data_IF_974843074655
#
_entry.id   IF_974843074655
#
_cell.length_a   1.000
_cell.length_b   1.000
_cell.length_c   1.000
_cell.angle_alpha   90.00
_cell.angle_beta   90.00
_cell.angle_gamma   90.00
#
_symmetry.space_group_name_H-M   'P 1'
#
loop_
_entity.id
_entity.type
_entity.pdbx_description
1 polymer ?
#
# COMPACT_ATOMS: atom_id res chain seq x y z
N UNK A 1 -18.61 16.45 12.84
CA UNK A 1 -18.56 16.36 10.98
C UNK A 1 -20.02 16.83 10.95
N UNK A 2 -20.27 17.13 9.70
CA UNK A 2 -21.82 17.15 8.93
C UNK A 2 -22.31 16.34 8.79
N UNK A 3 -23.28 15.79 8.90
CA UNK A 3 -23.76 14.39 8.82
C UNK A 3 -24.46 13.74 7.55
N UNK A 4 -24.99 14.82 6.77
CA UNK A 4 -24.92 15.04 5.22
C UNK A 4 -23.84 14.11 4.51
N UNK A 5 -22.97 14.50 4.67
CA UNK A 5 -21.61 14.58 4.58
C UNK A 5 -20.74 12.73 4.97
N UNK A 6 -21.62 12.83 6.32
CA UNK A 6 -21.13 10.82 6.39
C UNK A 6 -22.49 10.41 6.06
N UNK A 7 -22.81 10.52 5.63
CA UNK A 7 -24.51 9.83 4.66
C UNK A 7 -23.27 9.71 3.63
N UNK A 8 -22.99 10.34 2.69
CA UNK A 8 -22.02 10.24 1.73
C UNK A 8 -20.92 9.41 1.63
N UNK A 9 -20.66 9.55 2.64
CA UNK A 9 -19.22 8.61 3.21
C UNK A 9 -19.78 7.48 3.28
N UNK A 10 -20.80 6.93 3.76
CA UNK A 10 -21.37 5.52 3.87
C UNK A 10 -22.23 4.70 2.66
N UNK A 11 -22.67 6.21 1.72
CA UNK A 11 -22.92 5.53 0.06
C UNK A 11 -22.17 4.75 -0.49
N UNK A 12 -21.17 6.18 -0.30
CA UNK A 12 -19.77 5.05 -0.97
C UNK A 12 -19.12 3.99 -0.45
N UNK A 13 -19.31 3.80 0.69
CA UNK A 13 -18.49 2.60 1.50
C UNK A 13 -19.87 1.39 1.08
N UNK A 14 -21.27 1.28 0.99
CA UNK A 14 -21.98 0.79 0.42
C UNK A 14 -21.69 0.21 -0.96
N UNK A 15 -21.47 1.20 -2.04
CA UNK A 15 -21.03 1.01 -3.07
C UNK A 15 -19.67 0.19 -3.36
N UNK A 16 -19.23 -0.03 -2.46
CA UNK A 16 -17.67 -0.74 -2.95
C UNK A 16 -17.88 -2.10 -2.25
N UNK A 17 -18.95 -1.83 -1.18
CA UNK A 17 -19.31 -3.30 -0.49
C UNK A 17 -19.76 -4.29 -1.43
N UNK A 18 -21.17 -3.35 -2.25
CA UNK A 18 -21.96 -4.09 -2.87
C UNK A 18 -21.33 -4.93 -4.67
N UNK A 19 -20.55 -3.78 -5.09
CA UNK A 19 -19.56 -3.58 -6.10
C UNK A 19 -18.48 -4.77 -5.94
N UNK A 20 -17.69 -4.71 -4.74
CA UNK A 20 -16.64 -5.57 -4.29
C UNK A 20 -16.89 -7.02 -3.95
N UNK A 21 -18.24 -7.47 -3.92
CA UNK A 21 -18.78 -8.85 -3.07
C UNK A 21 -19.63 -9.59 -4.38
N UNK A 22 -20.04 -8.36 -5.70
CA UNK A 22 -20.95 -8.87 -6.55
C UNK A 22 -22.47 -8.97 -6.09
N UNK A 23 -22.82 -8.29 -5.48
CA UNK A 23 -24.31 -8.12 -4.82
C UNK A 23 -25.17 -7.22 -5.38
N UNK A 24 -26.24 -8.16 -6.66
CA UNK A 24 -26.90 -7.87 -7.46
C UNK A 24 -28.58 -7.09 -6.50
N UNK A 25 -28.30 -5.38 -6.23
CA UNK A 25 -29.27 -4.78 -5.42
C UNK A 25 -30.59 -4.60 -6.06
N UNK A 26 -30.92 -5.59 -6.55
CA UNK A 26 -32.04 -6.05 -7.61
C UNK A 26 -32.69 -7.11 -7.24
N UNK A 27 -32.38 -7.99 -6.73
CA UNK A 27 -32.50 -9.33 -6.21
C UNK A 27 -32.64 -9.71 -4.54
N UNK A 28 -33.18 -8.82 -3.97
CA UNK A 28 -33.66 -9.06 -1.98
C UNK A 28 -32.64 -9.56 -1.69
N UNK A 29 -31.60 -9.61 -2.34
CA UNK A 29 -29.87 -9.75 -1.65
C UNK A 29 -29.52 -8.90 -0.29
N UNK A 30 -29.02 -9.48 1.07
CA UNK A 30 -28.54 -8.77 1.58
C UNK A 30 -26.80 -8.15 1.02
N UNK A 31 -27.41 -6.67 1.00
CA UNK A 31 -25.99 -6.12 0.88
C UNK A 31 -25.06 -4.98 1.48
N UNK A 32 -24.74 -4.12 0.74
CA UNK A 32 -23.71 -3.49 1.43
C UNK A 32 -24.23 -2.04 2.23
N UNK A 33 -25.85 -2.42 2.54
CA UNK A 33 -26.93 -1.75 3.26
C UNK A 33 -26.77 -2.21 4.65
N UNK A 34 -26.96 -3.85 4.70
CA UNK A 34 -26.81 -4.68 5.79
C UNK A 34 -25.67 -5.05 6.62
N UNK A 35 -24.67 -4.74 5.39
CA UNK A 35 -23.20 -4.83 5.87
C UNK A 35 -22.44 -3.72 6.48
N UNK A 36 -22.82 -2.85 6.06
CA UNK A 36 -22.06 -1.26 6.61
C UNK A 36 -22.23 -1.17 8.25
N UNK A 37 -23.18 -1.12 9.40
CA UNK A 37 -23.25 -1.08 10.27
C UNK A 37 -21.85 -1.89 11.19
N UNK A 38 -22.19 -3.28 10.83
CA UNK A 38 -20.99 -4.28 11.45
C UNK A 38 -19.63 -4.21 10.83
N UNK A 39 -19.59 -4.09 9.31
CA UNK A 39 -18.03 -3.36 9.51
C UNK A 39 -17.68 -2.07 9.73
N UNK A 40 -18.62 -0.97 10.12
CA UNK A 40 -18.17 0.48 10.88
C UNK A 40 -17.61 -0.01 12.19
N UNK A 41 -18.49 -0.59 12.49
CA UNK A 41 -18.47 -0.71 14.21
C UNK A 41 -17.44 -1.67 14.43
N UNK A 42 -17.15 -2.24 13.83
CA UNK A 42 -15.53 -3.73 13.69
C UNK A 42 -14.53 -2.72 13.66
N UNK A 43 -14.49 -1.73 12.53
CA UNK A 43 -13.54 -0.50 12.56
C UNK A 43 -13.69 0.33 13.97
N UNK A 44 -14.46 0.56 14.09
CA UNK A 44 -14.18 1.60 15.38
C UNK A 44 -13.26 1.21 16.54
N UNK A 45 -13.98 0.02 16.68
CA UNK A 45 -13.68 -0.34 17.99
C UNK A 45 -12.48 -1.82 18.00
N UNK A 46 -12.21 -1.70 16.73
CA UNK A 46 -11.05 -3.00 16.53
C UNK A 46 -11.08 -3.91 17.24
N UNK A 47 -12.24 -4.44 16.55
CA UNK A 47 -12.85 -5.83 16.74
C UNK A 47 -13.26 -6.91 15.92
N UNK A 48 -13.80 -7.66 16.31
CA UNK A 48 -14.12 -9.19 15.47
C UNK A 48 -15.28 -9.16 14.98
N UNK A 49 -16.38 -9.32 13.72
CA UNK A 49 -17.45 -8.72 13.30
C UNK A 49 -18.28 -9.92 13.86
N UNK A 50 -18.36 -10.69 14.77
CA UNK A 50 -18.63 -11.74 15.32
C UNK A 50 -19.25 -11.20 17.02
N UNK A 51 -18.51 -10.17 17.21
CA UNK A 51 -18.40 -9.25 18.69
C UNK A 51 -20.00 -8.24 18.34
N UNK A 52 -19.90 -8.20 16.77
CA UNK A 52 -20.91 -6.41 16.50
C UNK A 52 -22.37 -7.11 16.17
N UNK A 53 -22.24 -8.00 15.59
CA UNK A 53 -23.04 -8.60 14.49
C UNK A 53 -23.39 -10.29 13.94
N UNK A 54 -24.60 -10.66 14.74
CA UNK A 54 -25.06 -12.04 14.14
C UNK A 54 -25.45 -11.94 12.73
N UNK A 55 -25.05 -11.46 11.79
CA UNK A 55 -25.09 -11.81 10.68
C UNK A 55 -23.42 -11.74 9.39
N UNK A 56 -22.69 -12.13 10.83
CA UNK A 56 -20.82 -12.66 10.53
C UNK A 56 -20.92 -13.63 9.25
N UNK A 57 -21.41 -14.61 9.65
CA UNK A 57 -21.39 -15.88 8.64
C UNK A 57 -21.74 -15.55 7.40
N UNK A 58 -23.07 -14.62 7.04
CA UNK A 58 -23.32 -14.30 5.93
C UNK A 58 -22.03 -13.54 5.32
N UNK A 59 -21.56 -12.54 5.80
CA UNK A 59 -20.92 -11.27 5.13
C UNK A 59 -19.71 -12.24 5.26
N UNK A 60 -19.00 -12.98 5.75
CA UNK A 60 -17.93 -14.32 5.01
C UNK A 60 -18.38 -15.00 4.07
N UNK A 61 -19.44 -15.77 4.08
CA UNK A 61 -19.26 -16.77 3.08
C UNK A 61 -19.73 -15.04 1.39
N UNK A 62 -20.33 -14.53 1.71
CA UNK A 62 -20.26 -13.24 0.59
C UNK A 62 -18.75 -12.81 -0.11
N UNK A 63 -18.34 -12.67 0.62
CA UNK A 63 -16.38 -12.31 0.99
C UNK A 63 -15.60 -13.47 0.06
N UNK A 64 -15.98 -14.59 0.77
CA UNK A 64 -15.48 -16.14 0.12
C UNK A 64 -16.20 -16.34 -0.84
N UNK A 65 -17.15 -16.16 -1.60
CA UNK A 65 -17.75 -16.27 -3.50
C UNK A 65 -17.46 -15.15 -4.20
N UNK A 66 -17.20 -14.39 -3.34
CA UNK A 66 -16.46 -13.10 -4.46
C UNK A 66 -15.09 -13.15 -5.09
N UNK A 67 -14.69 -12.23 -5.90
CA UNK A 67 -13.40 -12.83 -6.74
C UNK A 67 -12.66 -11.48 -5.76
N UNK A 68 -11.33 -11.54 -5.81
CA UNK A 68 -10.13 -11.03 -5.93
C UNK A 68 -10.02 -9.78 -6.35
N UNK A 69 -10.20 -10.10 -7.89
CA UNK A 69 -10.66 -8.87 -9.07
C UNK A 69 -11.51 -8.17 -8.95
N UNK A 70 -12.53 -8.42 -8.44
CA UNK A 70 -13.55 -7.75 -8.34
C UNK A 70 -13.53 -6.43 -7.06
N UNK A 71 -13.41 -6.93 -6.01
CA UNK A 71 -12.68 -5.96 -4.55
C UNK A 71 -11.49 -5.51 -5.26
N UNK A 72 -10.32 -5.68 -6.09
CA UNK A 72 -9.77 -4.45 -6.52
C UNK A 72 -9.82 -3.78 -7.93
N UNK A 73 -11.37 -4.29 -8.56
CA UNK A 73 -11.67 -3.25 -9.73
C UNK A 73 -12.92 -2.23 -8.48
N UNK A 74 -13.49 -2.83 -7.62
CA UNK A 74 -14.87 -1.98 -6.76
C UNK A 74 -13.36 -1.03 -6.27
N UNK A 75 -12.31 -0.95 -5.44
CA UNK A 75 -11.76 -0.22 -4.99
C UNK A 75 -10.94 0.73 -5.98
N UNK A 76 -10.88 0.62 -6.99
CA UNK A 76 -10.11 1.38 -8.35
C UNK A 76 -10.96 2.26 -9.05
N UNK A 77 -12.15 1.81 -8.80
CA UNK A 77 -13.62 2.34 -9.56
C UNK A 77 -13.50 3.84 -8.26
N UNK A 78 -13.55 3.26 -7.13
CA UNK A 78 -13.61 4.45 -6.05
C UNK A 78 -12.16 5.46 -5.70
N UNK A 79 -11.18 4.83 -5.92
CA UNK A 79 -10.15 5.67 -6.41
C UNK A 79 -10.15 6.65 -7.45
N UNK A 80 -10.96 6.11 -8.39
CA UNK A 80 -11.16 7.35 -9.64
C UNK A 80 -11.73 8.27 -8.72
N UNK A 81 -13.17 7.88 -8.60
CA UNK A 81 -13.84 9.12 -8.04
C UNK A 81 -13.49 10.43 -7.22
N UNK A 82 -12.73 9.90 -6.65
CA UNK A 82 -11.43 10.44 -5.73
C UNK A 82 -10.51 11.24 -6.28
N UNK A 83 -9.93 10.90 -7.09
CA UNK A 83 -8.53 11.35 -8.34
C UNK A 83 -9.91 12.35 -8.91
N UNK A 84 -10.61 12.10 -9.63
CA UNK A 84 -11.48 12.88 -10.03
C UNK A 84 -11.66 14.42 -9.10
N UNK A 85 -12.37 14.32 -7.85
CA UNK A 85 -12.31 15.43 -7.04
C UNK A 85 -11.48 15.89 -6.46
N UNK A 86 -9.93 15.51 -6.50
CA UNK A 86 -9.01 16.52 -5.98
C UNK A 86 -8.32 16.26 -7.66
N UNK A 87 -8.03 16.50 -8.64
CA UNK A 87 -8.08 16.74 -9.87
C UNK A 87 -6.87 15.92 -9.92
N UNK A 88 -6.29 14.82 -9.41
CA UNK A 88 -5.11 14.01 -9.41
C UNK A 88 -4.68 13.42 -10.71
N UNK A 89 -5.36 13.88 -11.73
CA UNK A 89 -4.89 13.03 -13.23
C UNK A 89 -4.60 14.57 -13.86
N UNK A 90 -4.06 15.58 -13.05
CA UNK A 90 -3.52 16.91 -14.10
C UNK A 90 -2.25 17.34 -12.69
N UNK A 91 -2.00 16.42 -11.68
CA UNK A 91 -0.75 16.60 -10.95
C UNK A 91 0.23 15.66 -11.03
N UNK A 92 1.56 16.29 -10.97
CA UNK A 92 2.96 15.05 -11.03
C UNK A 92 3.17 14.90 -9.44
N UNK A 93 2.81 13.32 -9.62
CA UNK A 93 3.18 12.28 -8.45
C UNK A 93 4.24 11.69 -8.13
N UNK A 94 5.10 11.94 -7.24
CA UNK A 94 5.91 10.69 -6.52
C UNK A 94 5.29 9.36 -5.77
N UNK A 95 5.24 8.40 -6.08
CA UNK A 95 4.93 7.17 -5.35
C UNK A 95 5.42 6.40 -4.77
N UNK A 96 5.02 5.49 -3.73
CA UNK A 96 6.05 4.75 -2.86
C UNK A 96 5.37 3.37 -3.14
N UNK A 97 5.45 2.09 -3.23
CA UNK A 97 5.44 1.12 -2.89
C UNK A 97 6.00 0.20 -1.76
N UNK A 98 5.07 -0.18 -1.04
CA UNK A 98 5.60 -1.06 0.19
C UNK A 98 4.82 -1.97 0.76
N UNK A 99 4.99 -3.17 1.69
CA UNK A 99 4.58 -4.13 2.12
C UNK A 99 4.00 -3.87 3.19
N UNK A 100 2.49 -4.82 4.24
CA UNK A 100 2.32 -4.73 4.88
C UNK A 100 1.78 -5.90 4.93
N UNK A 101 1.85 -7.04 5.95
CA UNK A 101 2.12 -7.76 6.74
C UNK A 101 1.34 -7.70 7.94
N UNK A 102 0.32 -8.86 7.54
CA UNK A 102 -1.24 -9.39 8.80
C UNK A 102 -0.70 -10.50 9.32
N UNK A 103 -0.79 -10.53 10.78
CA UNK A 103 0.30 -11.74 11.20
C UNK A 103 -1.26 -13.02 11.65
N UNK A 104 -0.70 -13.95 11.38
CA UNK A 104 -1.19 -15.20 11.57
C UNK A 104 -1.27 -15.97 12.74
N UNK A 105 -2.03 -16.77 13.04
CA UNK A 105 -1.69 -17.72 14.41
C UNK A 105 -2.41 -19.19 14.08
N UNK A 106 -2.32 -19.32 13.20
CA UNK A 106 -2.93 -20.83 12.76
C UNK A 106 -2.01 -21.70 11.98
N UNK A 107 -2.54 -22.72 11.28
CA UNK A 107 -1.61 -23.72 10.74
C UNK A 107 -1.48 -23.30 9.28
N UNK A 108 -0.52 -23.11 9.02
CA UNK A 108 0.39 -22.40 7.64
C UNK A 108 0.15 -23.63 6.73
N UNK A 109 -1.01 -23.42 5.39
CA UNK A 109 -1.47 -23.84 4.46
C UNK A 109 -1.15 -23.23 3.17
N UNK A 110 -1.12 -23.95 2.07
CA UNK A 110 -1.79 -23.26 0.87
C UNK A 110 -0.90 -22.58 0.62
N UNK A 111 -0.97 -21.30 -0.40
CA UNK A 111 0.23 -20.14 -0.96
C UNK A 111 -0.38 -19.04 -0.44
N UNK A 112 -1.19 -18.82 0.27
CA UNK A 112 -1.61 -17.33 0.58
C UNK A 112 -1.18 -16.67 1.99
N UNK A 113 -0.64 -17.56 2.86
CA UNK A 113 0.20 -17.67 4.10
C UNK A 113 1.56 -17.70 3.93
N UNK A 114 2.34 -16.48 3.87
CA UNK A 114 3.89 -17.00 4.20
C UNK A 114 4.23 -17.47 5.80
N UNK A 115 5.00 -18.43 5.63
CA UNK A 115 5.26 -18.93 6.98
C UNK A 115 6.47 -18.24 7.79
N UNK A 116 6.87 -18.08 8.64
CA UNK A 116 8.11 -17.90 9.74
C UNK A 116 8.48 -16.32 9.79
N UNK A 117 7.72 -15.35 10.56
CA UNK A 117 8.09 -14.52 10.94
C UNK A 117 9.17 -13.70 11.57
N UNK A 118 9.18 -14.64 12.25
CA UNK A 118 10.32 -14.13 13.31
C UNK A 118 9.87 -13.29 14.76
N UNK A 119 8.31 -13.51 14.72
CA UNK A 119 7.43 -12.83 16.26
C UNK A 119 7.32 -13.91 17.01
N UNK A 120 7.30 -13.86 18.06
CA UNK A 120 6.74 -15.15 19.54
C UNK A 120 5.26 -14.89 18.74
N UNK A 121 4.80 -16.37 18.82
CA UNK A 121 3.70 -17.25 18.65
C UNK A 121 2.84 -16.39 17.29
N UNK A 122 3.57 -16.02 16.21
CA UNK A 122 3.01 -16.08 14.87
C UNK A 122 3.20 -17.07 14.24
N UNK A 123 2.30 -17.36 13.93
CA UNK A 123 3.08 -18.75 12.85
C UNK A 123 3.44 -18.71 11.44
N UNK A 124 2.92 -17.37 11.07
CA UNK A 124 2.63 -16.73 9.55
C UNK A 124 2.16 -15.82 9.03
N UNK A 125 2.27 -15.08 8.02
CA UNK A 125 1.48 -13.30 7.53
C UNK A 125 1.01 -13.79 6.55
N UNK A 126 -0.12 -13.06 6.08
CA UNK A 126 -0.67 -12.29 4.98
C UNK A 126 -0.18 -11.39 4.19
N UNK A 127 0.12 -11.15 2.77
CA UNK A 127 1.57 -10.42 2.53
C UNK A 127 -0.11 -9.12 1.92
N UNK A 128 0.16 -8.39 1.72
CA UNK A 128 -0.45 -6.92 0.65
C UNK A 128 0.88 -6.40 0.35
N UNK A 129 0.68 -5.61 -1.20
CA UNK A 129 1.84 -5.01 -1.50
C UNK A 129 1.08 -3.58 -1.59
N UNK A 130 1.22 -1.98 -1.36
CA UNK A 130 0.40 -0.89 -1.76
C UNK A 130 0.99 0.16 -2.92
N UNK A 131 0.10 0.77 -3.24
CA UNK A 131 1.09 1.88 -3.86
C UNK A 131 0.54 3.15 -3.55
N UNK A 132 1.43 4.32 -2.90
CA UNK A 132 0.91 5.57 -2.28
C UNK A 132 1.03 6.44 -2.57
N UNK A 133 0.42 7.61 -3.24
CA UNK A 133 1.23 8.75 -2.98
C UNK A 133 1.90 9.27 -2.05
N UNK A 134 3.22 9.56 -2.24
CA UNK A 134 3.97 10.16 -1.08
C UNK A 134 4.43 11.96 -0.96
N UNK A 135 3.66 12.62 -2.84
CA UNK A 135 4.11 13.90 -3.10
C UNK A 135 3.67 14.97 -1.78
N UNK A 136 4.80 15.95 -1.79
CA UNK A 136 4.71 16.81 -0.88
C UNK A 136 4.18 17.77 -1.45
N UNK A 137 3.67 18.37 -2.55
CA UNK A 137 2.68 18.93 -3.03
C UNK A 137 0.99 19.02 -2.75
N UNK A 138 0.82 17.47 -2.60
CA UNK A 138 0.03 16.64 -2.46
C UNK A 138 -0.90 16.21 -0.97
N UNK A 139 -1.81 16.69 -0.64
CA UNK A 139 -1.83 17.10 0.98
C UNK A 139 -2.40 15.74 1.20
N UNK A 140 -3.07 14.99 0.16
CA UNK A 140 -3.98 13.61 0.43
C UNK A 140 -3.00 12.51 0.17
N UNK A 141 -2.38 11.82 1.36
CA UNK A 141 -1.11 10.98 0.48
C UNK A 141 -2.34 9.42 1.11
N UNK A 142 -3.09 9.25 -0.08
CA UNK A 142 -3.79 8.14 -0.48
C UNK A 142 -2.92 7.03 -0.68
N UNK A 143 -3.89 5.91 -0.53
CA UNK A 143 -3.40 4.64 -1.06
C UNK A 143 -4.73 4.13 -2.24
N UNK A 144 -3.15 4.29 -3.61
CA UNK A 144 -4.24 3.88 -4.74
C UNK A 144 -4.47 2.72 -5.00
N UNK A 145 -3.57 1.51 -4.83
CA UNK A 145 -4.07 0.35 -5.05
C UNK A 145 -3.42 -0.32 -4.06
N UNK A 146 -3.93 -1.48 -3.67
CA UNK A 146 -3.34 -2.71 -2.78
C UNK A 146 -3.92 -4.33 -3.53
N UNK A 147 -2.49 -4.92 -3.31
CA UNK A 147 -2.96 -6.32 -4.06
C UNK A 147 -2.78 -7.41 -2.82
N UNK A 148 -3.10 -8.54 -2.64
CA UNK A 148 -2.36 -9.55 -2.19
C UNK A 148 -1.47 -10.50 -3.12
N UNK A 149 -0.11 -11.06 -2.34
CA UNK A 149 1.02 -11.58 -2.68
C UNK A 149 0.87 -12.83 -2.25
N UNK A 150 0.95 -14.09 -2.91
CA UNK A 150 0.77 -15.40 -2.90
C UNK A 150 2.23 -15.71 -2.86
N UNK A 151 2.63 -16.88 -2.15
CA UNK A 151 4.24 -17.72 -2.47
C UNK A 151 4.39 -18.14 -3.73
N UNK A 152 5.38 -17.30 -4.40
CA UNK A 152 5.50 -18.05 -6.11
C UNK A 152 5.25 -16.72 -6.41
N UNK A 153 4.34 -15.52 -6.54
CA UNK A 153 4.03 -14.23 -7.43
C UNK A 153 5.48 -13.56 -7.68
N UNK A 154 5.95 -13.11 -9.22
CA UNK A 154 6.88 -12.19 -9.14
C UNK A 154 6.47 -10.97 -8.82
N UNK A 155 7.69 -10.27 -7.60
CA UNK A 155 7.15 -8.99 -7.31
C UNK A 155 6.97 -7.80 -8.47
N UNK A 156 7.60 -8.19 -9.70
CA UNK A 156 7.75 -6.95 -10.45
C UNK A 156 6.85 -7.32 -11.21
N UNK A 157 6.03 -8.57 -11.62
CA UNK A 157 4.93 -8.53 -12.43
C UNK A 157 3.75 -7.79 -11.94
N UNK A 158 3.62 -8.11 -10.28
CA UNK A 158 2.45 -7.42 -9.40
C UNK A 158 2.53 -5.31 -9.57
N UNK A 159 3.95 -5.51 -9.51
CA UNK A 159 4.43 -3.62 -9.61
C UNK A 159 3.92 -3.00 -10.60
N UNK A 160 4.06 -3.76 -11.79
CA UNK A 160 3.77 -3.47 -13.13
C UNK A 160 2.93 -3.84 -13.52
N UNK A 161 1.68 -4.15 -12.91
CA UNK A 161 0.22 -4.39 -13.17
C UNK A 161 -0.52 -3.91 -12.05
N UNK A 162 0.07 -2.72 -10.90
CA UNK A 162 -0.43 -2.25 -9.95
C UNK A 162 -0.16 -0.85 -11.33
N UNK A 163 0.82 -0.58 -11.38
CA UNK A 163 1.07 0.60 -12.45
C UNK A 163 0.63 0.86 -13.87
N UNK A 164 0.36 -0.63 -14.48
CA UNK A 164 -0.97 -0.52 -15.17
C UNK A 164 -2.18 0.00 -15.21
N UNK A 165 -2.58 -0.29 -13.75
CA UNK A 165 -3.82 0.65 -13.64
C UNK A 165 -4.25 1.57 -12.66
N UNK A 166 -3.04 2.01 -12.05
CA UNK A 166 -3.41 3.91 -11.64
C UNK A 166 -2.90 4.05 -12.78
N UNK A 167 -2.17 4.09 -13.61
CA UNK A 167 -1.17 5.48 -14.64
C UNK A 167 -2.04 5.79 -15.01
N UNK A 168 -3.96 5.64 -15.47
CA UNK A 168 -4.62 6.98 -16.52
C UNK A 168 -5.19 7.58 -14.76
N UNK A 169 -5.16 7.24 -13.62
CA UNK A 169 -5.89 7.72 -12.90
C UNK A 169 -4.69 9.38 -12.04
N UNK A 170 -3.77 9.09 -12.29
CA UNK A 170 -2.56 10.00 -11.78
C UNK A 170 -1.95 10.62 -12.99
N UNK A 171 -1.65 12.23 -13.08
CA UNK A 171 -0.59 12.40 -13.95
C UNK A 171 0.38 12.10 -14.40
N UNK A 172 1.14 12.67 -14.15
CA UNK A 172 2.75 12.32 -14.37
C UNK A 172 3.64 11.58 -13.18
N UNK A 173 3.61 10.48 -13.52
CA UNK A 173 4.45 9.83 -12.15
C UNK A 173 6.20 10.20 -12.43
N UNK A 174 6.26 11.00 -11.40
CA UNK A 174 7.49 11.56 -11.36
C UNK A 174 8.93 10.58 -10.85
N UNK A 175 8.39 9.96 -9.46
CA UNK A 175 9.09 9.05 -9.32
C UNK A 175 8.80 8.15 -8.33
N UNK A 176 8.91 6.60 -8.91
CA UNK A 176 8.69 6.02 -7.77
C UNK A 176 9.55 5.34 -7.20
N UNK A 177 9.58 4.84 -5.29
CA UNK A 177 10.23 4.75 -4.84
C UNK A 177 9.56 3.36 -3.92
N UNK A 178 10.83 2.13 -3.50
CA UNK A 178 10.76 1.04 -2.87
C UNK A 178 11.73 0.55 -2.12
N UNK A 179 11.60 0.28 -1.19
CA UNK A 179 11.98 -0.65 -0.01
C UNK A 179 12.88 -1.27 -0.31
N UNK A 180 13.99 -1.70 0.40
CA UNK A 180 15.22 -2.79 -0.19
C UNK A 180 14.59 -3.70 -0.49
N UNK A 181 13.03 -4.56 0.09
CA UNK A 181 12.46 -5.74 -0.23
C UNK A 181 12.09 -6.15 -1.49
N UNK A 182 12.25 -4.60 -1.98
CA UNK A 182 11.85 -4.72 -3.78
C UNK A 182 13.08 -4.69 -4.76
N UNK A 183 14.50 -4.87 -4.34
CA UNK A 183 14.90 -4.57 -4.64
C UNK A 183 15.90 -5.93 -5.76
N UNK A 184 15.25 -5.52 -7.23
CA UNK A 184 15.22 -7.07 -8.24
C UNK A 184 15.63 -6.63 -9.41
N UNK A 185 16.07 -7.13 -10.01
CA UNK A 185 16.90 -6.39 -11.42
C UNK A 185 15.65 -6.47 -12.33
N UNK A 186 15.27 -7.50 -12.45
CA UNK A 186 14.05 -7.62 -13.54
C UNK A 186 12.88 -6.32 -13.35
N UNK A 187 12.38 -5.48 -12.01
CA UNK A 187 11.98 -4.73 -11.70
C UNK A 187 12.57 -3.48 -12.53
N UNK A 188 13.56 -3.46 -12.14
CA UNK A 188 14.59 -1.61 -12.29
C UNK A 188 14.61 -1.92 -13.79
N UNK A 189 14.93 -2.97 -14.66
CA UNK A 189 14.50 -2.93 -16.21
C UNK A 189 13.80 -2.71 -16.55
N UNK A 190 12.68 -3.25 -16.52
CA UNK A 190 11.15 -2.98 -16.85
C UNK A 190 10.81 -1.91 -16.46
N UNK A 191 11.23 -1.17 -15.38
CA UNK A 191 10.52 0.43 -14.99
C UNK A 191 11.53 1.48 -15.75
N UNK A 192 12.59 1.58 -16.19
CA UNK A 192 13.43 1.46 -17.16
C UNK A 192 12.81 1.98 -18.53
N UNK A 193 12.60 0.32 -19.15
CA UNK A 193 12.17 0.67 -20.25
C UNK A 193 10.61 0.87 -20.54
N UNK A 194 9.94 1.37 -19.44
CA UNK A 194 8.31 2.12 -19.39
C UNK A 194 9.04 3.74 -19.36
N UNK A 195 9.90 3.59 -19.12
CA UNK A 195 10.46 5.56 -19.07
C UNK A 195 9.97 5.72 -17.31
N UNK A 196 10.02 4.90 -16.53
CA UNK A 196 9.64 5.50 -15.17
C UNK A 196 10.76 5.40 -13.97
N UNK A 197 11.19 6.57 -13.57
CA UNK A 197 12.48 7.09 -13.00
C UNK A 197 11.90 5.89 -11.72
N UNK A 198 13.25 5.72 -11.18
CA UNK A 198 13.11 4.49 -9.26
C UNK A 198 13.97 5.27 -8.76
N UNK A 199 14.04 5.07 -7.46
CA UNK A 199 14.88 5.08 -6.23
C UNK A 199 14.39 3.71 -5.60
N UNK A 200 15.42 2.91 -5.42
CA UNK A 200 15.71 1.72 -4.58
C UNK A 200 16.28 1.54 -3.17
N UNK A 201 16.23 1.33 -2.46
CA UNK A 201 17.09 1.04 -1.50
C UNK A 201 17.93 -0.26 -1.64
N UNK A 202 19.18 -0.48 -1.53
CA UNK A 202 19.39 -1.98 -2.20
C UNK A 202 20.03 -2.56 -0.28
N UNK A 203 19.78 -3.83 -0.43
CA UNK A 203 20.37 -4.32 0.80
C UNK A 203 22.00 -5.07 0.64
N UNK A 204 21.94 -4.58 1.80
CA UNK A 204 23.73 -5.07 2.14
C UNK A 204 24.08 -6.46 2.10
N UNK A 205 23.79 -6.65 1.45
CA UNK A 205 24.75 -8.35 0.65
C UNK A 205 26.36 -8.83 0.80
N UNK A 206 26.88 -9.43 1.20
CA UNK A 206 28.22 -10.11 1.00
C UNK A 206 29.00 -9.43 0.16
N UNK A 207 27.91 -10.24 -1.33
CA UNK A 207 28.29 -9.64 -2.92
C UNK A 207 28.79 -8.19 -3.34
N UNK A 208 28.32 -7.85 -2.16
CA UNK A 208 28.38 -6.25 -2.71
C UNK A 208 29.79 -5.68 -1.96
N UNK A 209 30.60 -5.78 -0.97
CA UNK A 209 31.76 -5.62 -0.30
C UNK A 209 32.39 -5.40 -1.33
N UNK A 210 32.79 -6.07 -2.48
CA UNK A 210 33.64 -6.17 -3.88
C UNK A 210 33.14 -4.53 -4.75
N UNK A 211 32.08 -4.13 -4.24
CA UNK A 211 31.58 -3.11 -5.02
C UNK A 211 31.59 -1.93 -4.35
N UNK A 212 31.62 -1.68 -3.00
CA UNK A 212 32.17 -0.96 -2.00
C UNK A 212 33.68 -0.56 -1.82
N UNK A 213 34.53 -1.25 -2.23
CA UNK A 213 35.66 -1.61 -2.18
C UNK A 213 36.49 -0.27 -3.29
N UNK A 214 35.72 0.41 -3.90
CA UNK A 214 36.19 1.16 -5.42
C UNK A 214 36.34 2.91 -4.33
N UNK A 215 35.49 2.71 -3.30
CA UNK A 215 35.49 4.01 -2.80
C UNK A 215 37.23 4.43 -1.90
N UNK A 216 37.51 5.21 -2.18
CA UNK A 216 38.82 5.42 -1.82
C UNK A 216 38.82 6.36 -0.11
N UNK A 217 39.88 5.87 0.69
CA UNK A 217 39.71 6.74 1.87
C UNK A 217 39.39 7.41 2.03
N UNK A 218 38.22 8.41 2.61
CA UNK A 218 37.93 9.67 2.90
C UNK A 218 36.62 10.13 1.92
N UNK A 219 35.94 9.30 0.90
CA UNK A 219 34.82 9.43 0.24
C UNK A 219 33.71 9.38 0.74
N UNK A 220 32.89 9.86 0.95
CA UNK A 220 31.59 9.93 1.59
C UNK A 220 30.49 9.26 0.44
N UNK A 221 31.10 9.66 -0.99
CA UNK A 221 30.01 9.19 -2.37
C UNK A 221 30.59 8.48 -3.17
N UNK A 222 30.32 7.73 -3.65
CA UNK A 222 30.41 7.21 -4.89
C UNK A 222 29.42 6.85 -6.04
N UNK A 223 29.50 7.20 -7.04
CA UNK A 223 28.11 6.94 -7.92
C UNK A 223 28.89 5.88 -9.00
N UNK A 224 28.21 4.72 -8.95
CA UNK A 224 29.17 3.81 -10.02
C UNK A 224 27.72 3.26 -11.27
N UNK A 225 28.55 3.78 -12.49
CA UNK A 225 27.51 3.92 -13.50
C UNK A 225 27.63 2.44 -14.33
N UNK A 226 26.45 2.47 -15.15
CA UNK A 226 26.67 1.04 -16.47
C UNK A 226 26.46 0.16 -15.51
N UNK A 227 25.34 0.17 -13.61
CA UNK A 227 25.35 -1.02 -13.46
C UNK A 227 24.91 -2.11 -14.25
N UNK A 228 25.22 -3.27 -14.29
CA UNK A 228 24.44 -4.22 -15.49
C UNK A 228 23.34 -5.10 -14.48
N UNK A 229 21.92 -4.62 -14.79
CA UNK A 229 21.03 -5.42 -14.16
C UNK A 229 20.85 -6.63 -14.06
N UNK A 230 21.59 -7.63 -15.60
CA UNK A 230 21.11 -8.62 -15.44
C UNK A 230 22.63 -8.87 -16.55
N UNK A 231 23.54 -9.76 -15.06
CA UNK A 231 25.03 -10.20 -15.86
C UNK A 231 24.89 -11.07 -16.94
N UNK A 232 23.99 -11.78 -17.83
CA UNK A 232 24.26 -12.59 -18.70
C UNK A 232 23.43 -11.86 -20.17
N UNK A 233 23.04 -10.58 -19.75
CA UNK A 233 22.46 -10.05 -21.06
C UNK A 233 22.78 -8.63 -21.34
N UNK A 234 23.19 -8.63 -22.72
CA UNK A 234 23.62 -6.95 -22.48
C UNK A 234 22.96 -6.05 -22.54
N UNK A 235 21.94 -6.25 -22.92
CA UNK A 235 20.53 -5.33 -22.95
C UNK A 235 19.96 -4.74 -22.06
N UNK A 236 20.71 -5.01 -20.30
CA UNK A 236 20.37 -4.51 -19.70
C UNK A 236 21.65 -3.53 -18.61
N UNK A 237 22.50 -3.23 -19.60
CA UNK A 237 23.46 -2.19 -19.91
C UNK A 237 23.39 -0.52 -19.53
N UNK A 238 23.51 -0.08 -18.96
CA UNK A 238 24.13 1.42 -19.23
C UNK A 238 23.00 2.48 -18.75
N UNK A 239 21.82 2.44 -18.32
CA UNK A 239 21.27 3.16 -17.94
C UNK A 239 20.67 2.90 -16.52
N UNK A 240 21.57 2.33 -15.40
CA UNK A 240 20.70 1.98 -14.14
C UNK A 240 22.44 2.44 -13.33
N UNK A 241 22.14 2.77 -12.23
CA UNK A 241 23.55 4.02 -11.64
C UNK A 241 23.45 2.95 -9.86
N UNK A 242 24.41 2.91 -9.35
CA UNK A 242 24.40 2.66 -7.82
C UNK A 242 25.03 3.62 -7.54
N UNK A 243 24.12 4.51 -6.14
CA UNK A 243 24.64 5.59 -5.71
C UNK A 243 25.25 4.92 -4.38
N UNK A 244 26.42 4.75 -3.45
CA UNK A 244 26.94 4.86 -2.72
C UNK A 244 27.10 5.84 -1.66
N UNK A 245 26.80 5.95 -0.73
CA UNK A 245 26.33 6.88 0.46
C UNK A 245 27.33 6.17 2.02
N UNK A 246 28.46 7.04 2.25
CA UNK A 246 29.10 6.16 3.74
C UNK A 246 29.04 6.81 4.61
N UNK A 247 28.54 6.60 5.68
CA UNK A 247 28.79 7.39 6.97
C UNK A 247 27.90 8.34 7.31
N UNK A 248 26.60 8.27 6.60
CA UNK A 248 25.19 9.38 6.98
C UNK A 248 25.12 9.23 8.28
N UNK A 249 25.02 10.11 9.23
CA UNK A 249 24.19 10.13 10.43
C UNK A 249 23.02 9.70 10.29
N UNK A 250 22.45 9.15 11.26
CA UNK A 250 21.22 9.39 11.56
C UNK A 250 20.54 9.66 12.92
N UNK A 251 19.97 10.94 13.10
CA UNK A 251 19.96 11.72 14.44
C UNK A 251 19.26 10.34 15.14
N UNK A 252 17.89 9.74 14.74
CA UNK A 252 16.88 8.72 15.47
C UNK A 252 17.78 7.59 16.06
N UNK A 253 19.26 7.10 15.74
CA UNK A 253 19.71 6.14 16.60
C UNK A 253 21.15 6.38 16.88
N UNK A 254 21.63 7.86 16.71
CA UNK A 254 22.79 8.58 17.01
C UNK A 254 23.92 7.69 16.44
N UNK A 255 23.84 7.08 15.61
CA UNK A 255 25.07 6.16 14.12
C UNK A 255 24.96 6.53 12.97
N UNK A 256 26.14 6.45 12.58
CA UNK A 256 26.86 6.57 11.02
C UNK A 256 25.89 5.12 10.04
N UNK A 257 25.89 5.39 9.20
CA UNK A 257 25.61 4.45 8.00
C UNK A 257 25.95 4.34 6.54
N UNK A 258 26.52 3.06 6.53
CA UNK A 258 26.35 3.36 4.93
C UNK A 258 25.09 2.97 4.29
N UNK A 259 24.78 3.68 2.85
CA UNK A 259 23.49 3.58 2.15
C UNK A 259 24.14 3.03 0.79
N UNK A 260 23.34 2.47 0.07
CA UNK A 260 22.92 2.11 -1.07
C UNK A 260 21.89 2.29 -1.76
N UNK A 261 21.84 2.77 -2.99
CA UNK A 261 20.76 3.27 -3.77
C UNK A 261 20.55 2.61 -5.01
N UNK A 262 19.60 2.40 -6.06
CA UNK A 262 19.67 2.12 -7.20
C UNK A 262 18.79 2.56 -7.83
N UNK A 263 18.92 3.51 -9.22
CA UNK A 263 18.42 4.32 -9.90
C UNK A 263 18.38 4.39 -11.39
N UNK A 264 18.17 5.23 -12.45
CA UNK A 264 17.91 5.16 -13.23
C UNK A 264 17.68 6.72 -13.30
N UNK A 265 17.85 7.77 -12.66
CA UNK A 265 18.27 9.43 -12.62
C UNK A 265 19.47 9.37 -13.15
N UNK A 266 19.33 10.27 -14.08
CA UNK A 266 20.56 10.24 -14.28
C UNK A 266 21.60 11.64 -13.55
N UNK A 267 20.67 12.77 -13.03
CA UNK A 267 21.40 13.81 -12.79
C UNK A 267 20.40 13.94 -11.21
N UNK A 268 21.23 13.30 -10.29
CA UNK A 268 21.20 13.05 -8.82
C UNK A 268 21.89 14.30 -8.15
N UNK A 269 21.06 15.01 -7.36
CA UNK A 269 21.67 16.08 -6.63
C UNK A 269 21.89 15.06 -5.26
N UNK A 270 22.61 14.69 -5.25
CA UNK A 270 22.99 13.41 -4.08
C UNK A 270 22.79 13.81 -2.66
N UNK A 271 22.61 15.64 -2.28
CA UNK A 271 22.41 16.38 -1.16
C UNK A 271 20.45 15.94 -0.52
N UNK A 272 19.94 15.83 -1.92
CA UNK A 272 18.44 15.75 -1.79
C UNK A 272 18.64 14.09 -1.90
N UNK A 273 19.17 13.48 -2.29
CA UNK A 273 18.87 11.83 -2.52
C UNK A 273 18.18 11.17 -1.17
N UNK A 274 18.91 11.32 -0.28
CA UNK A 274 18.52 10.93 1.38
C UNK A 274 17.21 12.12 2.16
N UNK A 275 17.02 12.80 1.38
CA UNK A 275 16.27 13.74 1.87
C UNK A 275 14.65 13.18 1.16
N UNK A 276 14.68 12.78 -0.67
CA UNK A 276 13.95 12.43 -0.98
C UNK A 276 13.68 11.29 -0.43
N UNK A 277 14.27 10.02 -0.43
CA UNK A 277 14.15 8.96 0.35
C UNK A 277 13.18 8.42 1.57
N UNK A 278 13.64 9.62 2.73
CA UNK A 278 13.19 9.44 4.05
C UNK A 278 11.41 9.84 3.78
N UNK A 279 11.07 10.51 2.25
CA UNK A 279 9.35 11.02 2.01
C UNK A 279 9.03 9.19 1.67
N UNK A 280 9.55 8.26 1.65
CA UNK A 280 9.27 6.52 1.67
C UNK A 280 8.43 6.43 2.76
N UNK A 281 8.99 6.93 3.85
CA UNK A 281 7.97 6.81 5.23
C UNK A 281 6.88 7.08 5.70
N UNK A 282 6.47 7.95 4.59
CA UNK A 282 4.98 8.44 4.73
C UNK A 282 4.25 7.37 4.57
N UNK A 283 4.62 6.47 3.65
CA UNK A 283 3.59 4.98 3.80
C UNK A 283 3.59 4.55 4.93
N UNK A 284 4.34 4.17 5.34
CA UNK A 284 4.72 3.36 7.09
C UNK A 284 3.81 4.11 8.23
N UNK A 285 3.70 5.52 7.99
CA UNK A 285 3.13 6.59 8.92
C UNK A 285 1.89 6.24 8.21
N UNK A 286 0.87 5.71 6.94
CA UNK A 286 -0.66 6.05 6.35
C UNK A 286 -0.72 4.32 6.91
N UNK A 287 0.35 2.81 6.84
CA UNK A 287 -0.43 2.01 7.82
C UNK A 287 -0.79 2.20 9.15
N UNK A 288 0.14 3.05 9.75
CA UNK A 288 0.23 3.30 11.49
C UNK A 288 -1.10 3.96 11.20
N UNK A 289 -2.03 4.60 10.49
CA UNK A 289 -2.91 5.44 10.61
C UNK A 289 -4.00 4.38 10.50
N UNK A 290 -4.20 3.53 8.98
CA UNK A 290 -4.68 2.36 8.58
C UNK A 290 -5.37 1.47 10.05
N UNK A 291 -4.28 1.22 11.01
CA UNK A 291 -4.33 0.07 11.69
C UNK A 291 -5.33 1.01 13.25
N UNK A 292 -5.85 2.01 13.06
CA UNK A 292 -6.41 2.50 13.97
C UNK A 292 -8.44 2.18 13.54
N UNK A 293 -8.24 1.82 12.27
CA UNK A 293 -9.44 1.07 11.98
C UNK A 293 -9.76 -0.18 11.93
N UNK A 294 -8.72 -1.16 11.91
CA UNK A 294 -8.65 -2.69 11.77
C UNK A 294 -9.23 -3.46 12.05
N UNK A 295 -10.14 -4.11 11.78
CA UNK A 295 -11.03 -5.03 11.53
C UNK A 295 -10.38 -6.26 11.93
N UNK A 296 -10.90 -6.92 13.32
CA UNK A 296 -9.77 -8.01 13.53
C UNK A 296 -10.21 -9.40 13.12
N UNK A 297 -9.91 -10.43 12.57
CA UNK A 297 -9.68 -11.58 11.24
C UNK A 297 -9.28 -12.66 12.02
N UNK A 298 -10.02 -14.04 12.23
CA UNK A 298 -9.41 -14.89 12.26
C UNK A 298 -9.78 -16.07 11.04
N UNK A 299 -10.36 -15.40 10.40
CA UNK A 299 -10.04 -16.17 8.42
C UNK A 299 -9.11 -16.35 8.42
N UNK A 300 -8.34 -17.99 7.74
CA UNK A 300 -7.82 -18.52 7.05
C UNK A 300 -7.92 -18.24 5.52
N UNK A 301 -8.81 -17.45 5.12
CA UNK A 301 -9.18 -17.31 3.66
C UNK A 301 -8.57 -15.83 2.95
N UNK A 302 -7.66 -15.91 2.54
CA UNK A 302 -6.94 -14.11 1.86
C UNK A 302 -7.78 -13.26 1.30
N UNK A 303 -8.92 -13.90 0.77
CA UNK A 303 -9.93 -12.74 0.30
C UNK A 303 -10.72 -12.10 1.28
N UNK A 304 -10.98 -12.57 2.35
CA UNK A 304 -11.43 -12.11 3.69
C UNK A 304 -10.79 -10.99 4.67
N UNK A 305 -9.71 -11.18 4.44
CA UNK A 305 -8.59 -10.25 5.12
C UNK A 305 -7.85 -9.48 3.87
N UNK A 306 -8.07 -9.87 2.66
CA UNK A 306 -8.00 -8.55 1.71
C UNK A 306 -8.92 -7.28 1.83
N UNK A 307 -10.84 -8.26 1.66
CA UNK A 307 -11.60 -7.29 1.61
C UNK A 307 -11.52 -6.30 2.79
N UNK A 308 -11.17 -6.74 3.87
CA UNK A 308 -11.20 -5.87 5.55
C UNK A 308 -10.42 -5.10 4.79
N UNK A 309 -9.24 -5.45 4.70
CA UNK A 309 -7.90 -4.32 4.19
C UNK A 309 -8.26 -3.41 3.26
N UNK A 310 -8.73 -3.71 2.06
CA UNK A 310 -9.40 -3.20 1.32
C UNK A 310 -9.93 -1.47 2.30
N UNK A 311 -11.37 -2.31 2.67
CA UNK A 311 -12.84 -1.42 3.32
C UNK A 311 -11.72 -0.43 4.43
N UNK A 312 -11.27 -0.97 5.42
CA UNK A 312 -9.45 0.18 6.70
C UNK A 312 -8.84 0.96 5.47
N UNK A 313 -8.72 0.69 4.19
CA UNK A 313 -7.97 1.60 3.49
C UNK A 313 -9.31 3.11 2.43
N UNK A 314 -10.45 2.07 2.34
CA UNK A 314 -11.44 3.53 2.27
C UNK A 314 -11.82 4.54 2.98
N UNK A 315 -11.74 3.69 4.48
CA UNK A 315 -12.15 4.56 5.79
C UNK A 315 -10.53 5.56 5.82
N UNK A 316 -9.82 5.27 5.29
CA UNK A 316 -8.75 6.31 5.33
C UNK A 316 -8.87 7.29 4.48
N UNK A 317 -8.92 6.97 3.34
CA UNK A 317 -9.00 7.59 1.97
C UNK A 317 -9.97 8.55 2.16
N UNK A 318 -11.44 8.07 2.33
CA UNK A 318 -12.49 9.25 3.09
C UNK A 318 -11.91 10.26 3.85
N UNK A 319 -11.53 9.79 5.16
CA UNK A 319 -10.95 10.75 6.09
C UNK A 319 -9.93 11.26 5.84
N UNK A 320 -9.19 11.09 5.00
CA UNK A 320 -7.77 12.09 4.55
C UNK A 320 -8.14 12.74 3.33
N UNK A 321 -9.58 12.71 2.39
CA UNK A 321 -9.66 13.67 1.91
C UNK A 321 -11.36 14.76 2.03
N UNK A 322 -11.25 14.41 3.03
CA UNK A 322 -12.78 14.89 3.88
C UNK A 322 -13.01 15.53 5.00
N UNK A 323 -12.01 14.94 5.76
CA UNK A 323 -12.22 15.14 7.35
C UNK A 323 -10.95 15.37 8.40
N UNK A 324 -9.72 15.25 7.58
CA UNK A 324 -8.70 15.33 8.00
C UNK A 324 -8.60 16.84 9.00
N UNK A 325 -9.04 17.71 8.54
CA UNK A 325 -8.62 19.31 8.92
C UNK A 325 -10.18 19.10 10.11
N UNK A 326 -11.00 18.60 9.98
CA UNK A 326 -12.03 18.82 11.20
C UNK A 326 -11.75 17.48 12.35
N UNK A 327 -10.90 16.65 12.11
CA UNK A 327 -11.14 15.10 13.27
C UNK A 327 -9.97 14.88 13.25
N UNK A 328 -9.83 14.10 14.35
CA UNK A 328 -8.49 12.65 13.99
C UNK A 328 -9.65 11.32 13.18
N UNK A 329 -8.92 10.60 12.53
CA UNK A 329 -8.97 9.39 12.03
C UNK A 329 -9.93 8.45 13.10
N UNK A 330 -9.49 8.30 14.24
CA UNK A 330 -10.28 7.33 15.00
C UNK A 330 -11.80 8.29 15.55
N UNK A 331 -11.53 9.75 15.82
CA UNK A 331 -12.98 10.02 16.12
C UNK A 331 -13.69 10.20 14.61
N UNK A 332 -13.57 10.22 13.58
CA UNK A 332 -13.91 10.10 12.37
C UNK A 332 -14.60 8.86 11.95
N UNK A 333 -13.99 7.44 12.12
CA UNK A 333 -14.40 6.39 12.60
C UNK A 333 -15.58 5.99 13.33
N UNK A 334 -15.22 6.72 14.31
CA UNK A 334 -16.43 6.40 15.52
C UNK A 334 -17.36 7.19 15.26
N UNK A 335 -17.46 8.49 14.76
CA UNK A 335 -18.87 9.05 13.98
C UNK A 335 -19.59 8.61 13.15
N UNK A 336 -18.75 7.98 12.26
CA UNK A 336 -19.36 6.76 11.10
C UNK A 336 -19.72 5.72 11.67
N UNK A 337 -19.38 5.14 12.51
CA UNK A 337 -19.67 3.77 12.87
C UNK A 337 -21.36 4.51 13.62
N UNK A 338 -21.81 5.55 14.71
CA UNK A 338 -22.50 5.75 15.04
C UNK A 338 -24.00 6.41 13.68
N UNK A 339 -23.10 6.91 12.86
CA UNK A 339 -24.19 7.93 11.94
C UNK A 339 -24.62 6.50 10.86
N UNK A 340 -23.97 5.28 10.96
CA UNK A 340 -24.44 3.96 9.97
C UNK A 340 -25.52 3.08 10.61
N UNK A 341 -25.86 3.18 12.11
CA UNK A 341 -26.98 2.78 12.69
C UNK A 341 -28.04 3.81 12.67
N UNK A 342 -28.30 5.13 12.52
CA UNK A 342 -29.20 5.64 12.43
C UNK A 342 -29.42 5.63 10.55
N UNK A 343 -28.45 6.01 9.30
CA UNK A 343 -29.15 5.61 8.28
C UNK A 343 -29.58 4.78 8.07
N UNK A 344 -28.98 3.58 8.51
CA UNK A 344 -29.78 2.23 8.14
C UNK A 344 -31.31 2.00 8.52
N UNK A 345 -31.87 3.29 9.80
CA UNK A 345 -33.34 3.11 10.34
C UNK A 345 -34.13 3.91 9.25
N UNK A 346 -33.28 5.08 8.87
CA UNK A 346 -33.99 6.12 7.56
C UNK A 346 -34.56 4.99 6.25
#
# INVERSE_FOLDING_TARGET
MNEKRLCKSLDALTWFIDDGLGIDRKENDLGGFDFIVPLTESAAYNSYLENVSNKTDTIYLRIKESLISMMEQAYLNYIKIISDNISLSEKEVILAFDYTDEDFYGDVQGFDIHGWTGKDAVTGHFKFITCSIISDDIPEKIPLISMPIRIGHYKSSVILHCLSLIKDYVGKINLIMFDRGFYDKDLMYELTKLNYLYLIFVPKHKDKKEILYPMKIGEQVAIYNDFKVNKNQSKYAGENILVFLKQIYDPRSDKNYDRVFATNIEEILLENLIITYKKRWRIETQFRVQDEARIKCKSKEMKVRFFFFLFEQMLQTIWMCFYKDESSFKEFIIELAKMSRKWTKT
#
